data_IF_557261005872
#
_entry.id   IF_557261005872
#
_cell.length_a   1.000
_cell.length_b   1.000
_cell.length_c   1.000
_cell.angle_alpha   90.00
_cell.angle_beta   90.00
_cell.angle_gamma   90.00
#
_symmetry.space_group_name_H-M   'P 1'
#
loop_
_entity.id
_entity.type
_entity.pdbx_description
1 polymer ?
#
# COMPACT_ATOMS: atom_id res chain seq x y z
N UNK A 1 -18.19 21.25 -27.25
CA UNK A 1 -17.83 19.87 -26.31
C UNK A 1 -19.03 18.96 -27.19
N UNK A 2 -18.66 17.65 -27.55
CA UNK A 2 -19.70 16.76 -27.34
C UNK A 2 -20.30 15.97 -26.23
N UNK A 3 -21.23 15.31 -25.67
CA UNK A 3 -22.01 14.91 -24.34
C UNK A 3 -21.26 13.29 -24.91
N UNK A 4 -20.63 12.68 -23.60
CA UNK A 4 -19.92 11.53 -23.99
C UNK A 4 -20.67 10.37 -23.59
N UNK A 5 -22.12 10.59 -23.25
CA UNK A 5 -23.32 9.73 -23.26
C UNK A 5 -24.15 9.80 -24.43
N UNK A 6 -24.63 10.58 -25.11
CA UNK A 6 -25.77 10.71 -25.89
C UNK A 6 -24.95 11.25 -27.53
N UNK A 7 -23.52 11.68 -27.17
CA UNK A 7 -23.33 12.50 -28.56
C UNK A 7 -23.93 13.70 -29.06
N UNK A 8 -24.66 14.41 -28.16
CA UNK A 8 -25.32 16.03 -28.36
C UNK A 8 -24.04 17.12 -28.18
N UNK A 9 -24.29 18.05 -29.40
CA UNK A 9 -23.71 18.97 -28.91
C UNK A 9 -24.09 20.22 -28.41
N UNK A 10 -25.42 20.20 -28.07
CA UNK A 10 -26.16 20.83 -27.32
C UNK A 10 -25.89 20.77 -25.69
N UNK A 11 -24.70 21.59 -24.92
CA UNK A 11 -24.55 21.93 -23.96
C UNK A 11 -24.52 22.92 -23.43
N UNK A 12 -25.11 23.10 -22.17
CA UNK A 12 -25.35 25.07 -21.66
C UNK A 12 -24.40 24.64 -20.64
N UNK A 13 -24.36 25.78 -20.17
CA UNK A 13 -23.83 26.16 -18.95
C UNK A 13 -24.55 26.50 -17.82
N UNK A 14 -24.96 25.93 -16.48
CA UNK A 14 -25.35 26.56 -15.66
C UNK A 14 -24.82 26.04 -13.95
N UNK A 15 -24.58 27.30 -12.87
CA UNK A 15 -24.17 27.33 -11.65
C UNK A 15 -22.81 26.86 -11.68
N UNK A 16 -22.03 26.52 -12.78
CA UNK A 16 -20.22 26.33 -12.90
C UNK A 16 -20.22 24.79 -13.30
N UNK A 17 -21.46 24.00 -13.60
CA UNK A 17 -21.58 22.82 -14.10
C UNK A 17 -21.69 23.50 -15.62
N UNK A 18 -21.33 22.20 -16.75
CA UNK A 18 -21.87 21.83 -18.09
C UNK A 18 -23.15 20.71 -18.10
N UNK A 19 -24.21 20.67 -18.21
CA UNK A 19 -25.45 20.01 -18.60
C UNK A 19 -25.69 19.85 -20.26
N UNK A 20 -25.64 18.39 -20.13
CA UNK A 20 -26.20 18.34 -21.61
C UNK A 20 -27.94 18.45 -21.63
N UNK A 21 -28.61 19.18 -22.44
CA UNK A 21 -30.01 19.39 -22.54
C UNK A 21 -30.53 18.22 -22.90
N UNK A 22 -29.76 17.34 -24.24
CA UNK A 22 -30.91 16.00 -24.64
C UNK A 22 -30.60 15.07 -23.68
N UNK A 23 -29.72 14.75 -22.85
CA UNK A 23 -29.74 13.57 -21.67
C UNK A 23 -29.57 14.03 -19.95
N UNK A 24 -29.70 15.05 -19.81
CA UNK A 24 -29.96 16.05 -18.95
C UNK A 24 -28.19 15.82 -17.43
N UNK A 25 -27.26 15.02 -18.72
CA UNK A 25 -26.14 14.23 -18.14
C UNK A 25 -25.51 15.84 -17.39
N UNK A 26 -25.38 15.53 -16.00
CA UNK A 26 -23.99 16.64 -15.36
C UNK A 26 -23.03 16.33 -15.41
N UNK A 27 -21.90 17.29 -16.87
CA UNK A 27 -20.63 16.54 -17.10
C UNK A 27 -19.20 16.84 -16.21
N UNK A 28 -19.93 17.51 -14.83
CA UNK A 28 -18.54 17.80 -14.08
C UNK A 28 -18.34 19.88 -14.32
N UNK A 29 -17.89 19.92 -12.96
CA UNK A 29 -17.69 21.47 -12.56
C UNK A 29 -15.89 21.80 -13.44
N UNK A 30 -16.58 23.23 -13.53
CA UNK A 30 -15.48 24.03 -13.68
C UNK A 30 -14.21 24.39 -12.89
N UNK A 31 -13.42 23.30 -12.70
CA UNK A 31 -12.41 23.76 -12.19
C UNK A 31 -11.21 24.72 -13.18
N UNK A 32 -11.61 25.63 -12.68
CA UNK A 32 -10.57 27.16 -14.03
C UNK A 32 -9.43 26.44 -13.55
N UNK A 33 -8.58 25.45 -14.17
CA UNK A 33 -6.94 26.38 -14.32
C UNK A 33 -6.61 26.93 -15.39
N UNK A 34 -6.33 28.19 -14.92
CA UNK A 34 -5.74 29.27 -15.65
C UNK A 34 -4.48 28.59 -15.86
N UNK A 35 -4.86 28.47 -17.45
CA UNK A 35 -3.61 27.81 -18.13
C UNK A 35 -2.80 28.81 -19.63
N UNK A 36 -1.55 28.87 -18.68
CA UNK A 36 -0.92 28.98 -19.12
C UNK A 36 -0.96 27.74 -20.72
N UNK A 37 -1.52 28.05 -21.59
CA UNK A 37 -1.68 27.46 -23.18
C UNK A 37 0.02 27.25 -23.26
N UNK A 38 0.40 26.19 -23.55
CA UNK A 38 1.11 25.99 -25.28
C UNK A 38 1.45 24.50 -25.01
N UNK A 39 0.45 24.42 -26.26
CA UNK A 39 0.25 23.26 -26.85
C UNK A 39 1.86 22.52 -27.16
N UNK A 40 2.50 21.43 -26.75
CA UNK A 40 3.37 20.63 -27.48
C UNK A 40 2.65 19.92 -29.01
N UNK A 41 4.06 20.66 -30.01
CA UNK A 41 4.00 19.94 -31.15
C UNK A 41 5.06 18.64 -30.83
N UNK A 42 4.63 17.81 -31.25
CA UNK A 42 5.74 16.21 -30.95
C UNK A 42 5.62 16.58 -32.70
N UNK A 43 7.38 16.27 -32.42
CA UNK A 43 8.57 16.74 -33.37
C UNK A 43 9.83 15.63 -32.80
N UNK A 44 10.21 14.82 -33.67
CA UNK A 44 10.56 14.12 -33.40
C UNK A 44 11.95 14.82 -33.30
N UNK A 45 13.22 14.05 -32.33
CA UNK A 45 14.90 14.33 -32.48
C UNK A 45 15.07 16.12 -31.78
N UNK A 46 15.24 16.07 -30.81
CA UNK A 46 16.63 17.17 -29.95
C UNK A 46 16.49 16.89 -29.13
N UNK A 47 17.75 16.83 -28.68
CA UNK A 47 18.98 16.39 -27.26
C UNK A 47 17.91 17.03 -26.08
N UNK A 48 17.86 16.46 -24.96
CA UNK A 48 17.43 16.66 -23.79
C UNK A 48 17.70 17.66 -23.47
N UNK A 49 17.48 19.21 -23.55
CA UNK A 49 18.57 20.02 -22.93
C UNK A 49 18.10 20.01 -21.34
N UNK A 50 19.31 19.37 -20.65
CA UNK A 50 18.85 19.69 -19.39
C UNK A 50 19.43 20.79 -18.33
N UNK A 51 20.17 22.32 -19.09
CA UNK A 51 19.38 23.21 -18.90
C UNK A 51 19.30 23.86 -17.94
N UNK A 52 17.84 23.89 -18.21
CA UNK A 52 16.75 24.03 -16.79
C UNK A 52 16.83 23.00 -15.38
N UNK A 53 16.96 21.86 -15.60
CA UNK A 53 17.67 21.42 -14.52
C UNK A 53 18.85 21.78 -14.01
N UNK A 54 19.88 22.17 -14.61
CA UNK A 54 21.46 22.81 -14.04
C UNK A 54 21.28 24.17 -13.60
N UNK A 55 20.11 25.25 -14.12
CA UNK A 55 20.04 26.52 -13.71
C UNK A 55 19.30 26.14 -12.16
N UNK A 56 18.39 25.38 -11.76
CA UNK A 56 17.88 25.07 -10.50
C UNK A 56 18.75 24.52 -9.58
N UNK A 57 19.37 23.46 -9.85
CA UNK A 57 20.53 23.17 -8.92
C UNK A 57 21.56 23.97 -8.37
N UNK A 58 21.99 25.50 -10.15
CA UNK A 58 22.93 26.24 -9.33
C UNK A 58 22.36 27.36 -8.99
N UNK A 59 21.28 28.00 -8.70
CA UNK A 59 20.52 28.54 -7.94
C UNK A 59 20.64 28.15 -6.57
N UNK A 60 20.22 26.65 -6.39
CA UNK A 60 20.67 26.10 -4.93
C UNK A 60 22.13 25.97 -4.73
N UNK A 61 22.76 26.22 -5.03
CA UNK A 61 24.40 26.49 -4.63
C UNK A 61 24.49 27.96 -4.50
N UNK A 62 23.89 28.70 -4.99
CA UNK A 62 24.63 29.91 -5.53
C UNK A 62 23.89 30.48 -3.80
N UNK A 63 23.40 30.39 -3.01
CA UNK A 63 22.40 30.82 -2.12
C UNK A 63 23.15 30.53 -0.88
N UNK A 64 23.93 29.73 -0.66
CA UNK A 64 25.01 29.17 0.51
C UNK A 64 26.34 29.31 0.06
N UNK A 65 27.18 30.97 0.05
CA UNK A 65 28.70 31.19 -0.67
C UNK A 65 29.31 31.31 0.21
N UNK A 66 28.57 30.61 1.60
CA UNK A 66 29.59 30.58 2.82
C UNK A 66 30.24 30.09 3.41
N UNK A 67 30.16 28.45 2.81
CA UNK A 67 31.07 27.45 3.24
C UNK A 67 31.39 26.73 1.89
N UNK A 68 33.29 26.64 1.29
CA UNK A 68 33.67 25.96 0.87
C UNK A 68 33.86 24.26 1.36
N UNK A 69 32.63 23.87 1.36
CA UNK A 69 32.71 22.65 1.85
C UNK A 69 33.24 21.46 0.89
N UNK A 70 34.59 20.81 1.16
CA UNK A 70 35.52 19.65 0.45
C UNK A 70 34.74 18.79 -0.17
N UNK A 71 34.91 18.83 -1.68
CA UNK A 71 34.29 17.36 -2.67
C UNK A 71 33.61 16.20 -1.55
N UNK A 72 34.57 15.79 -0.33
CA UNK A 72 34.00 14.55 -0.09
C UNK A 72 32.97 14.83 0.68
N UNK A 73 32.68 16.47 1.35
CA UNK A 73 31.31 16.79 2.33
C UNK A 73 30.04 17.27 0.95
N UNK A 74 30.61 17.55 -0.39
CA UNK A 74 29.56 17.34 -1.17
C UNK A 74 29.05 16.12 -1.49
N UNK A 75 30.00 14.97 -1.88
CA UNK A 75 29.64 14.07 -2.28
C UNK A 75 28.90 13.18 -0.70
N UNK A 76 29.04 13.65 0.25
CA UNK A 76 28.30 12.63 1.71
C UNK A 76 26.87 13.58 1.69
N UNK A 77 26.78 14.65 1.19
CA UNK A 77 25.47 15.58 0.86
C UNK A 77 24.40 14.53 0.16
N UNK A 78 25.19 14.27 -0.99
CA UNK A 78 24.89 13.93 -2.53
C UNK A 78 24.38 12.18 -2.15
N UNK A 79 24.51 11.49 -1.43
CA UNK A 79 24.74 10.20 -0.72
C UNK A 79 23.15 10.05 -0.02
N UNK A 80 23.96 11.43 1.20
CA UNK A 80 22.54 11.49 2.06
C UNK A 80 21.43 11.67 1.49
N UNK A 81 21.45 12.80 0.51
CA UNK A 81 19.76 12.69 -0.27
C UNK A 81 19.47 11.81 -1.27
N UNK A 82 20.30 11.27 -1.97
CA UNK A 82 20.21 9.71 -2.37
C UNK A 82 19.20 8.39 -1.86
N UNK A 83 20.15 8.23 -0.25
CA UNK A 83 19.64 7.37 0.06
C UNK A 83 17.70 7.45 1.26
N UNK A 84 17.87 9.38 1.27
CA UNK A 84 16.16 9.77 1.41
C UNK A 84 15.98 9.45 0.32
N UNK A 85 15.81 9.49 -0.87
CA UNK A 85 14.80 9.05 -1.89
C UNK A 85 14.88 7.73 -1.91
N UNK A 86 15.57 7.14 -2.21
CA UNK A 86 15.67 5.61 -2.08
C UNK A 86 14.91 4.80 -1.28
N UNK A 87 14.68 5.08 0.02
CA UNK A 87 14.10 5.24 1.59
C UNK A 87 12.48 5.71 1.01
N UNK A 88 12.58 6.77 0.98
CA UNK A 88 10.87 6.68 0.46
C UNK A 88 10.10 5.89 -0.69
N UNK A 89 11.33 5.79 -1.32
CA UNK A 89 10.78 4.64 -2.96
C UNK A 89 10.52 3.14 -2.13
N UNK A 90 11.05 3.26 -1.18
CA UNK A 90 11.27 1.62 -0.81
C UNK A 90 9.68 1.62 0.10
N UNK A 91 9.50 2.56 0.84
CA UNK A 91 8.50 2.69 2.33
C UNK A 91 7.42 2.90 0.86
N UNK A 92 7.36 3.55 -0.16
CA UNK A 92 6.08 3.63 -1.21
C UNK A 92 5.51 1.85 -1.52
N UNK A 93 6.63 1.46 -2.11
CA UNK A 93 6.74 0.30 -2.91
C UNK A 93 5.95 -0.69 -1.62
N UNK A 94 6.41 -0.58 -0.59
CA UNK A 94 5.84 -1.71 0.36
C UNK A 94 4.50 -0.94 0.77
N UNK A 95 3.94 0.09 0.67
CA UNK A 95 2.32 0.55 1.01
C UNK A 95 1.86 -0.42 -0.12
N UNK A 96 2.19 0.20 -1.67
CA UNK A 96 1.77 -0.82 -2.64
C UNK A 96 1.59 -2.40 -2.46
N UNK A 97 2.54 -2.92 -1.84
CA UNK A 97 2.65 -4.70 -1.41
C UNK A 97 1.27 -4.30 -0.31
N UNK A 98 1.57 -4.06 0.70
CA UNK A 98 0.13 -4.20 1.73
C UNK A 98 -1.08 -4.13 1.19
N UNK A 99 -1.25 -3.08 0.17
CA UNK A 99 -2.44 -2.65 -0.19
C UNK A 99 -3.12 -3.44 -1.35
N UNK A 100 -1.62 -4.35 -1.93
CA UNK A 100 -1.90 -5.66 -2.87
C UNK A 100 -2.65 -6.50 -2.22
N UNK A 101 -1.78 -7.39 -1.10
CA UNK A 101 -1.99 -8.08 -0.28
C UNK A 101 -3.03 -8.29 0.21
N UNK A 102 -3.99 -6.70 0.70
CA UNK A 102 -5.50 -6.88 1.14
C UNK A 102 -6.23 -6.66 0.18
N UNK A 103 -5.84 -6.04 -0.85
CA UNK A 103 -7.43 -6.49 -2.12
C UNK A 103 -6.75 -7.90 -2.47
N UNK A 104 -6.21 -8.68 -2.62
CA UNK A 104 -5.81 -9.74 -3.31
C UNK A 104 -6.98 -10.77 -2.26
N UNK A 105 -6.63 -10.66 -1.07
CA UNK A 105 -7.29 -11.23 -0.09
C UNK A 105 -9.03 -10.81 0.12
N UNK A 106 -9.83 -9.65 -0.47
CA UNK A 106 -10.71 -9.04 -0.02
C UNK A 106 -10.94 -8.93 1.01
N UNK A 107 -9.98 -8.21 2.10
CA UNK A 107 -9.68 -7.67 3.00
C UNK A 107 -10.37 -6.42 3.34
N UNK A 108 -10.90 -5.81 3.97
CA UNK A 108 -11.57 -4.34 4.46
C UNK A 108 -9.88 -3.45 4.12
N UNK A 109 -10.24 -2.20 3.89
CA UNK A 109 -9.08 -1.03 3.40
C UNK A 109 -8.77 -0.96 5.35
N UNK A 110 -9.84 -0.40 6.21
CA UNK A 110 -9.41 -0.75 7.33
C UNK A 110 -7.88 -1.51 7.96
N UNK A 111 -7.91 -2.18 7.93
CA UNK A 111 -7.01 -3.23 7.76
C UNK A 111 -5.63 -2.84 7.25
N UNK A 112 -5.82 -2.61 5.86
CA UNK A 112 -4.45 -1.66 5.31
C UNK A 112 -4.14 -1.34 6.23
N UNK A 113 -4.70 0.10 6.63
CA UNK A 113 -4.42 1.17 7.25
C UNK A 113 -4.01 0.99 8.78
N UNK A 114 -4.30 -0.09 9.46
CA UNK A 114 -3.88 -1.09 10.63
C UNK A 114 -1.82 -1.35 10.62
N UNK A 115 -2.19 -2.37 8.98
CA UNK A 115 -0.74 -2.56 8.49
C UNK A 115 -0.23 -1.72 8.17
N UNK A 116 -0.46 -0.84 7.71
CA UNK A 116 0.70 0.37 7.35
C UNK A 116 1.62 1.24 8.43
N UNK A 117 0.54 1.40 9.77
CA UNK A 117 0.97 1.85 11.27
C UNK A 117 1.55 0.85 11.58
N UNK A 118 1.25 -0.60 12.15
CA UNK A 118 2.01 -1.55 12.40
C UNK A 118 3.46 -1.85 11.46
N UNK A 119 3.53 -1.25 10.28
CA UNK A 119 5.08 -1.53 9.24
C UNK A 119 5.82 -0.14 9.87
N UNK A 120 5.17 1.11 9.91
CA UNK A 120 6.02 1.93 10.53
C UNK A 120 7.02 1.55 11.91
N UNK A 121 5.83 1.41 12.76
CA UNK A 121 6.62 0.53 14.09
C UNK A 121 7.81 -0.55 13.56
N UNK A 122 7.52 -1.83 13.28
CA UNK A 122 8.39 -2.12 12.93
C UNK A 122 9.43 -1.90 11.83
N UNK A 123 9.49 -0.64 11.00
CA UNK A 123 10.58 0.13 10.80
C UNK A 123 11.58 0.72 12.13
N UNK A 124 10.60 1.62 12.38
CA UNK A 124 11.16 2.40 13.57
C UNK A 124 12.14 1.81 14.61
N UNK A 125 11.75 0.15 14.95
CA UNK A 125 12.05 -0.59 15.51
C UNK A 125 13.78 -1.42 14.92
N UNK A 126 13.36 -1.70 13.58
CA UNK A 126 14.68 -1.99 13.15
C UNK A 126 16.15 -0.86 12.84
N UNK A 127 15.48 0.35 12.43
CA UNK A 127 16.35 1.45 12.74
C UNK A 127 17.30 1.57 14.05
N UNK A 128 16.73 1.73 14.76
CA UNK A 128 17.29 1.52 16.53
C UNK A 128 18.08 0.64 16.56
N UNK A 129 17.83 -0.75 15.95
CA UNK A 129 18.63 -1.84 16.25
C UNK A 129 20.11 -2.09 15.46
N UNK A 130 20.35 -0.97 14.39
CA UNK A 130 20.88 -0.75 12.84
C UNK A 130 20.99 -1.93 12.18
N UNK A 131 19.76 -2.96 11.94
CA UNK A 131 19.48 -4.15 11.29
C UNK A 131 19.33 -3.30 10.03
N UNK A 132 20.10 -4.03 8.86
CA UNK A 132 19.59 -3.56 7.10
C UNK A 132 17.77 -3.77 7.61
N UNK A 133 17.36 -2.77 7.32
CA UNK A 133 15.58 -2.45 6.92
C UNK A 133 15.26 -3.34 5.87
N UNK A 134 14.02 -4.80 5.84
CA UNK A 134 14.06 -5.36 4.75
C UNK A 134 12.62 -4.97 4.69
N UNK A 135 12.11 -4.05 4.06
CA UNK A 135 10.77 -3.45 4.11
C UNK A 135 9.82 -4.26 3.15
N UNK A 136 9.99 -5.00 2.29
CA UNK A 136 9.32 -5.84 1.92
C UNK A 136 9.26 -6.89 3.03
N UNK A 137 9.60 -7.39 3.79
CA UNK A 137 9.61 -8.60 4.79
C UNK A 137 8.57 -7.93 5.69
N UNK A 138 9.24 -6.45 6.28
CA UNK A 138 8.31 -5.97 7.29
C UNK A 138 6.73 -5.62 7.01
N UNK A 139 6.64 -5.34 5.61
CA UNK A 139 5.02 -4.82 4.94
C UNK A 139 4.55 -6.46 5.22
N UNK A 140 5.21 -7.42 4.65
CA UNK A 140 4.26 -8.82 5.16
C UNK A 140 3.65 -9.43 6.34
N UNK A 141 5.11 -9.00 7.19
CA UNK A 141 5.22 -9.20 8.85
C UNK A 141 4.08 -8.42 9.06
N UNK A 142 3.64 -7.13 8.94
CA UNK A 142 2.46 -6.24 9.10
C UNK A 142 1.41 -6.34 8.67
N UNK A 143 1.22 -6.96 7.74
CA UNK A 143 -0.52 -7.87 7.09
C UNK A 143 -0.62 -8.47 7.99
N UNK A 144 0.60 -9.90 8.33
CA UNK A 144 0.15 -11.11 9.12
C UNK A 144 0.02 -10.78 10.54
N UNK A 145 0.58 -9.89 10.79
CA UNK A 145 0.20 -8.84 12.48
C UNK A 145 -1.31 -8.88 12.36
N UNK A 146 -1.67 -7.85 11.21
CA UNK A 146 -3.32 -7.48 11.45
C UNK A 146 -4.15 -8.85 10.98
N UNK A 147 -3.77 -9.67 10.18
CA UNK A 147 -4.52 -10.87 10.22
C UNK A 147 -4.60 -11.84 11.58
N UNK A 148 -3.80 -11.91 12.28
CA UNK A 148 -3.47 -12.90 13.51
C UNK A 148 -4.20 -12.03 14.66
N UNK A 149 -4.01 -10.88 14.58
CA UNK A 149 -4.84 -10.22 16.13
C UNK A 149 -6.21 -10.55 15.51
N UNK A 150 -6.57 -10.22 14.47
CA UNK A 150 -7.84 -10.24 14.20
C UNK A 150 -8.93 -11.04 13.99
N UNK A 151 -8.27 -12.13 13.93
CA UNK A 151 -8.10 -13.90 13.93
C UNK A 151 -9.12 -14.41 12.25
N UNK A 152 -8.54 -13.18 11.34
CA UNK A 152 -9.40 -14.03 10.12
C UNK A 152 -8.64 -14.80 9.32
N UNK A 153 -9.69 -15.52 8.95
CA UNK A 153 -9.61 -17.01 8.42
C UNK A 153 -8.37 -17.38 7.46
N UNK A 154 -6.89 -16.82 7.43
CA UNK A 154 -6.28 -16.12 6.45
C UNK A 154 -5.32 -17.05 6.85
N UNK A 155 -4.81 -18.18 5.82
CA UNK A 155 -3.49 -18.48 6.15
C UNK A 155 -2.05 -18.08 5.77
N UNK A 156 -1.54 -18.13 7.00
CA UNK A 156 0.09 -17.58 6.77
C UNK A 156 0.83 -18.14 5.46
N UNK A 157 0.57 -19.25 4.84
CA UNK A 157 0.98 -19.74 3.86
C UNK A 157 0.05 -19.42 2.61
N UNK A 158 -0.97 -19.04 2.26
CA UNK A 158 -1.64 -17.94 1.90
C UNK A 158 -1.00 -16.92 1.20
N UNK A 159 -0.74 -16.05 1.81
CA UNK A 159 -0.09 -14.77 2.32
C UNK A 159 1.52 -14.81 1.54
N UNK A 160 1.91 -15.72 2.05
CA UNK A 160 3.29 -15.94 1.56
C UNK A 160 3.35 -16.35 -0.04
N UNK A 161 2.43 -17.22 -0.22
CA UNK A 161 2.17 -17.50 -1.96
C UNK A 161 2.33 -16.54 -2.55
N UNK A 162 1.11 -15.36 -2.52
CA UNK A 162 0.67 -14.39 -3.03
C UNK A 162 2.06 -13.93 -2.94
N UNK A 163 2.28 -13.28 -2.19
CA UNK A 163 4.04 -12.40 -2.25
C UNK A 163 4.97 -13.28 -3.43
N UNK A 164 4.89 -14.49 -3.08
CA UNK A 164 5.91 -15.49 -4.37
C UNK A 164 5.39 -15.26 -5.10
N UNK A 165 4.42 -15.18 -5.84
CA UNK A 165 3.85 -15.32 -7.31
C UNK A 165 4.40 -13.80 -7.80
N UNK A 166 4.36 -12.42 -7.22
CA UNK A 166 5.04 -11.79 -7.66
C UNK A 166 6.11 -10.67 -7.76
N UNK A 167 7.21 -12.34 -7.33
CA UNK A 167 8.76 -12.18 -7.94
C UNK A 167 9.43 -11.96 -6.65
N UNK A 168 8.86 -11.84 -5.23
CA UNK A 168 8.97 -11.42 -4.20
C UNK A 168 10.02 -12.61 -3.34
N UNK A 169 11.34 -12.83 -3.33
CA UNK A 169 12.18 -13.55 -2.19
C UNK A 169 11.72 -13.29 -0.94
N UNK A 170 10.84 -14.60 -0.41
CA UNK A 170 10.66 -14.74 0.73
C UNK A 170 10.86 -15.71 1.28
N UNK A 171 11.62 -15.59 2.68
CA UNK A 171 11.92 -16.84 3.39
C UNK A 171 11.17 -17.23 4.78
N UNK A 172 10.64 -17.96 5.26
CA UNK A 172 9.23 -18.10 6.42
C UNK A 172 9.73 -17.90 7.72
N UNK A 173 11.20 -18.42 7.31
CA UNK A 173 11.84 -18.05 8.96
C UNK A 173 12.22 -16.62 9.36
N UNK A 174 12.57 -15.72 8.27
CA UNK A 174 12.50 -14.45 7.83
C UNK A 174 11.19 -13.56 8.57
N UNK A 175 10.21 -14.12 8.15
CA UNK A 175 9.11 -13.47 8.03
C UNK A 175 8.61 -14.24 9.89
N UNK A 176 9.10 -14.75 10.10
CA UNK A 176 8.15 -15.46 11.74
C UNK A 176 9.45 -14.83 12.69
N UNK A 177 10.70 -14.57 12.64
CA UNK A 177 11.22 -13.24 12.69
C UNK A 177 11.01 -12.37 13.51
N UNK A 178 10.50 -11.20 12.38
CA UNK A 178 9.62 -10.10 12.23
C UNK A 178 8.57 -10.11 12.95
N UNK A 179 7.87 -11.21 12.50
CA UNK A 179 6.82 -11.48 13.43
C UNK A 179 7.21 -11.92 15.05
N UNK A 180 8.40 -12.35 15.32
CA UNK A 180 8.46 -12.50 16.90
C UNK A 180 9.05 -11.52 17.24
N UNK A 181 9.62 -10.55 16.64
CA UNK A 181 10.50 -8.89 17.09
C UNK A 181 8.92 -8.18 17.94
N UNK A 182 7.71 -7.96 16.97
CA UNK A 182 6.82 -7.25 17.01
C UNK A 182 5.99 -7.91 18.73
N UNK A 183 6.02 -9.22 18.45
CA UNK A 183 5.45 -9.63 19.62
C UNK A 183 3.69 -10.00 19.73
N UNK A 184 4.05 -10.54 18.67
CA UNK A 184 2.04 -10.84 18.14
C UNK A 184 1.52 -11.67 18.93
N UNK A 185 0.65 -11.60 20.07
CA UNK A 185 -0.33 -12.38 20.79
C UNK A 185 -1.30 -12.63 20.24
N UNK A 186 -1.99 -13.97 20.04
CA UNK A 186 -3.18 -13.99 19.18
C UNK A 186 -3.69 -15.65 19.66
N UNK A 187 -5.32 -15.44 19.78
CA UNK A 187 -5.51 -16.85 20.48
C UNK A 187 -5.75 -18.07 19.45
N UNK A 188 -4.75 -18.96 19.84
CA UNK A 188 -5.24 -20.97 18.63
C UNK A 188 -6.60 -21.40 18.69
N UNK A 189 -7.40 -21.26 19.74
CA UNK A 189 -8.52 -21.30 19.72
C UNK A 189 -9.39 -20.40 18.69
N UNK A 190 -9.20 -19.40 19.10
CA UNK A 190 -10.42 -18.37 17.70
C UNK A 190 -9.87 -18.60 16.70
N UNK A 191 -8.57 -18.63 16.09
CA UNK A 191 -8.41 -19.03 15.05
C UNK A 191 -8.68 -19.97 14.45
N UNK A 192 -8.22 -21.01 15.24
CA UNK A 192 -9.30 -22.24 14.40
C UNK A 192 -10.69 -22.24 14.27
N UNK A 193 -11.35 -21.82 15.05
CA UNK A 193 -12.90 -21.47 14.84
C UNK A 193 -12.89 -20.25 13.45
N UNK A 194 -12.50 -19.65 13.57
CA UNK A 194 -12.25 -19.04 12.35
C UNK A 194 -12.22 -19.36 11.32
N UNK A 195 -10.91 -20.27 11.32
CA UNK A 195 -10.74 -21.48 10.01
C UNK A 195 -11.84 -22.04 9.71
N UNK A 196 -12.82 -22.85 10.97
CA UNK A 196 -13.79 -23.30 10.77
C UNK A 196 -15.35 -23.52 10.22
N UNK A 197 -15.12 -21.62 10.75
CA UNK A 197 -16.43 -20.88 10.09
C UNK A 197 -16.38 -20.44 8.59
N UNK A 198 -15.15 -20.37 8.27
CA UNK A 198 -14.89 -19.90 7.04
C UNK A 198 -14.72 -20.88 6.23
N UNK A 199 -14.25 -22.80 6.32
CA UNK A 199 -14.33 -23.86 5.97
C UNK A 199 -16.34 -24.16 5.57
N UNK A 200 -16.98 -23.98 6.87
CA UNK A 200 -18.30 -24.15 7.26
C UNK A 200 -19.24 -23.47 5.75
N UNK A 201 -19.27 -22.32 6.25
CA UNK A 201 -19.62 -21.36 4.75
C UNK A 201 -19.41 -22.25 3.63
N UNK A 202 -18.32 -22.10 3.09
CA UNK A 202 -17.79 -22.34 2.16
C UNK A 202 -18.33 -23.78 1.45
N UNK A 203 -18.24 -24.59 2.36
CA UNK A 203 -18.76 -26.26 2.00
C UNK A 203 -20.55 -26.49 2.00
N UNK A 204 -21.13 -25.59 3.12
CA UNK A 204 -22.39 -26.28 3.52
C UNK A 204 -23.43 -24.71 3.39
N UNK A 205 -22.86 -23.65 2.90
CA UNK A 205 -23.61 -22.23 2.70
C UNK A 205 -24.59 -22.40 3.94
N UNK A 206 -25.66 -21.91 3.93
CA UNK A 206 -26.41 -21.69 5.21
C UNK A 206 -26.38 -22.53 6.10
N UNK A 207 -26.45 -24.19 6.00
CA UNK A 207 -26.53 -24.99 6.72
C UNK A 207 -25.56 -24.79 8.24
N UNK A 208 -24.09 -24.27 7.79
CA UNK A 208 -23.25 -23.32 8.42
C UNK A 208 -23.50 -23.03 9.89
N UNK A 209 -24.87 -22.48 9.91
CA UNK A 209 -25.15 -22.11 11.51
C UNK A 209 -25.80 -22.85 11.87
N UNK A 210 -25.98 -24.24 12.04
CA UNK A 210 -26.43 -25.07 12.81
C UNK A 210 -25.53 -26.26 13.22
N UNK A 211 -24.48 -25.92 12.48
CA UNK A 211 -23.15 -26.76 12.39
C UNK A 211 -21.79 -25.93 13.04
N UNK A 212 -22.25 -24.84 13.33
CA UNK A 212 -20.90 -24.16 14.20
C UNK A 212 -20.85 -24.34 15.45
N UNK A 213 -21.91 -24.29 16.11
CA UNK A 213 -22.56 -24.19 17.95
C UNK A 213 -21.65 -25.74 17.93
N UNK A 214 -22.42 -26.76 17.23
CA UNK A 214 -21.90 -28.23 17.61
C UNK A 214 -20.34 -28.37 17.73
N UNK A 215 -19.61 -27.62 16.79
CA UNK A 215 -18.39 -27.73 16.93
C UNK A 215 -17.45 -26.92 17.15
N UNK A 216 -17.96 -25.85 17.89
CA UNK A 216 -17.14 -25.16 18.91
C UNK A 216 -17.90 -25.97 20.43
N UNK A 217 -19.01 -26.31 20.51
CA UNK A 217 -19.18 -27.14 21.67
C UNK A 217 -18.02 -28.80 21.71
N UNK A 218 -17.93 -29.12 20.66
CA UNK A 218 -17.11 -30.31 20.43
C UNK A 218 -15.26 -29.84 20.72
N UNK A 219 -14.84 -28.79 20.22
CA UNK A 219 -13.63 -28.05 20.52
C UNK A 219 -13.51 -27.74 22.31
N UNK A 220 -14.70 -26.97 22.96
CA UNK A 220 -14.52 -27.13 24.22
C UNK A 220 -14.67 -28.20 25.25
N UNK A 221 -15.29 -29.51 24.66
CA UNK A 221 -14.77 -30.94 24.91
C UNK A 221 -13.45 -31.52 25.28
N UNK A 222 -12.88 -31.06 23.73
CA UNK A 222 -11.18 -31.30 23.91
C UNK A 222 -10.30 -30.88 24.66
N UNK A 223 -10.37 -29.34 25.42
CA UNK A 223 -10.08 -29.16 26.57
C UNK A 223 -9.95 -29.02 27.47
N UNK A 224 -11.12 -30.08 28.11
CA UNK A 224 -11.56 -30.61 29.30
C UNK A 224 -11.04 -32.39 29.33
N UNK A 225 -10.18 -32.58 28.39
CA UNK A 225 -9.68 -33.88 28.53
C UNK A 225 -8.20 -33.78 28.54
N UNK A 226 -7.85 -32.68 28.62
CA UNK A 226 -6.36 -32.53 28.78
C UNK A 226 -6.19 -31.73 30.38
#
# INVERSE_FOLDING_TARGET
MKCPYCGSSRIIERDGQYVCIDCASVLSSVYVYDTYTQASPLYNSDEIDLSPIWRSVERSIKKDNSLKLSIYKKLKIIDKRLRTKHESYSIYRAYECINFIVRSLGIDNTYAEEAKIIFRKIISKERMNNDRVRYYQAAIAAVLHVILTNNLPISTKLVINICKSRGHKLNFETVRESLMAIGVKYSLKNRVLAHVKSGLVRLFGDQWVNLYPKTEEFLNGLERSF
#
